data_IF_461789579857
#
_entry.id   IF_461789579857
#
_cell.length_a   1.000
_cell.length_b   1.000
_cell.length_c   1.000
_cell.angle_alpha   90.00
_cell.angle_beta   90.00
_cell.angle_gamma   90.00
#
_symmetry.space_group_name_H-M   'P 1'
#
loop_
_entity.id
_entity.type
_entity.pdbx_description
1 polymer ?
#
# COMPACT_ATOMS: atom_id res chain seq x y z
N UNK A 1 -23.75 16.75 -34.66
CA UNK A 1 -23.15 15.55 -34.56
C UNK A 1 -21.99 15.21 -34.54
N UNK A 2 -21.43 16.39 -33.83
CA UNK A 2 -19.70 16.21 -34.25
C UNK A 2 -18.70 16.49 -33.17
N UNK A 3 -18.21 14.96 -33.07
CA UNK A 3 -16.79 15.39 -32.43
C UNK A 3 -16.51 15.69 -30.98
N UNK A 4 -16.98 15.03 -29.95
CA UNK A 4 -16.24 14.78 -28.78
C UNK A 4 -15.11 14.26 -28.45
N UNK A 5 -14.06 14.33 -29.69
CA UNK A 5 -12.61 13.80 -29.54
C UNK A 5 -11.55 14.92 -28.85
N UNK A 6 -11.77 14.49 -27.72
CA UNK A 6 -10.77 15.33 -26.52
C UNK A 6 -9.35 15.75 -27.39
N UNK A 7 -9.01 16.64 -28.32
CA UNK A 7 -8.36 16.81 -28.69
C UNK A 7 -6.57 17.45 -27.38
N UNK A 8 -6.65 16.93 -26.67
CA UNK A 8 -5.63 17.46 -25.85
C UNK A 8 -4.61 17.45 -26.46
N UNK A 9 -3.80 18.36 -26.30
CA UNK A 9 -2.31 19.12 -26.62
C UNK A 9 -1.44 17.65 -25.69
N UNK A 10 -1.80 18.15 -24.43
CA UNK A 10 -0.48 17.22 -23.57
C UNK A 10 -1.21 15.92 -23.41
N UNK A 11 -0.09 14.99 -22.76
CA UNK A 11 -0.81 13.83 -22.40
C UNK A 11 -0.50 14.19 -20.85
N UNK A 12 -1.49 12.77 -19.83
CA UNK A 12 -1.37 13.27 -18.74
C UNK A 12 -0.52 12.16 -17.80
N UNK A 13 0.51 12.61 -17.57
CA UNK A 13 1.80 11.56 -17.50
C UNK A 13 2.30 11.87 -15.90
N UNK A 14 2.76 10.46 -15.21
CA UNK A 14 3.92 10.77 -13.85
C UNK A 14 4.95 10.67 -14.76
N UNK A 15 6.23 11.43 -13.79
CA UNK A 15 7.81 12.15 -13.92
C UNK A 15 8.08 10.27 -14.64
N UNK A 16 8.38 9.32 -13.79
CA UNK A 16 8.33 8.05 -13.97
C UNK A 16 8.27 7.69 -15.57
N UNK A 17 7.18 7.69 -16.15
CA UNK A 17 6.37 8.15 -17.20
C UNK A 17 7.14 8.79 -18.23
N UNK A 18 7.36 9.93 -17.93
CA UNK A 18 8.75 10.93 -19.20
C UNK A 18 9.93 10.59 -19.03
N UNK A 19 10.49 10.23 -18.31
CA UNK A 19 11.65 9.27 -18.13
C UNK A 19 12.85 10.48 -17.63
N UNK A 20 13.81 10.40 -17.06
CA UNK A 20 14.93 11.52 -16.93
C UNK A 20 15.04 12.63 -17.71
N UNK A 21 14.87 12.71 -19.12
CA UNK A 21 15.40 13.68 -19.81
C UNK A 21 13.89 14.53 -19.84
N UNK A 22 14.31 15.95 -19.86
CA UNK A 22 13.63 17.57 -19.70
C UNK A 22 13.06 17.54 -20.93
N UNK A 23 13.66 17.61 -22.22
CA UNK A 23 13.54 17.43 -23.57
C UNK A 23 13.16 16.03 -24.13
N UNK A 24 11.89 16.19 -24.41
CA UNK A 24 11.04 14.69 -25.06
C UNK A 24 10.54 15.44 -26.32
N UNK A 25 10.90 14.59 -27.28
CA UNK A 25 10.18 14.40 -28.58
C UNK A 25 9.03 13.33 -28.29
N UNK A 26 8.17 13.84 -28.86
CA UNK A 26 6.48 13.20 -29.15
C UNK A 26 5.61 13.26 -30.27
N UNK A 27 5.48 12.31 -30.43
CA UNK A 27 4.38 11.94 -31.71
C UNK A 27 2.47 12.03 -31.33
N UNK A 28 1.93 12.71 -31.46
CA UNK A 28 0.55 12.74 -31.69
C UNK A 28 -0.04 12.05 -32.69
N UNK A 29 -0.76 11.13 -32.31
CA UNK A 29 -2.03 10.57 -33.24
C UNK A 29 -3.35 10.82 -33.15
N UNK A 30 -4.50 11.47 -33.31
CA UNK A 30 -5.38 11.53 -32.93
C UNK A 30 -6.72 10.41 -32.26
N UNK A 31 -5.82 9.35 -33.56
CA UNK A 31 -7.59 8.40 -33.43
C UNK A 31 -6.93 6.85 -33.51
N UNK A 32 -5.34 7.26 -32.76
CA UNK A 32 -4.40 6.07 -33.65
C UNK A 32 -5.01 4.42 -32.14
N UNK A 33 -5.76 4.62 -31.08
CA UNK A 33 -6.48 3.68 -30.68
C UNK A 33 -7.35 3.48 -29.78
N UNK A 34 -7.72 2.94 -29.06
CA UNK A 34 -9.60 3.02 -28.39
C UNK A 34 -8.94 2.73 -27.19
N UNK A 35 -9.31 3.54 -26.13
CA UNK A 35 -9.12 3.42 -24.44
C UNK A 35 -9.60 1.82 -24.36
N UNK A 36 -8.26 1.34 -23.06
CA UNK A 36 -8.70 0.03 -22.45
C UNK A 36 -9.78 -0.03 -21.61
N UNK A 37 -9.92 0.83 -21.09
CA UNK A 37 -11.05 0.77 -20.28
C UNK A 37 -12.36 1.52 -20.73
N UNK A 38 -12.58 2.45 -21.59
CA UNK A 38 -13.90 2.70 -21.59
C UNK A 38 -14.14 2.27 -23.36
N UNK A 39 -13.30 1.67 -24.17
CA UNK A 39 -13.26 1.33 -25.62
C UNK A 39 -13.66 2.32 -26.72
N UNK A 40 -13.46 3.84 -26.10
CA UNK A 40 -13.13 5.02 -27.42
C UNK A 40 -11.88 5.24 -27.95
N UNK A 41 -12.35 5.82 -29.10
CA UNK A 41 -10.88 5.94 -29.67
C UNK A 41 -10.48 7.55 -29.35
N UNK A 42 -8.85 8.07 -28.90
CA UNK A 42 -8.43 8.63 -27.96
C UNK A 42 -7.11 9.12 -29.10
N UNK A 43 -6.61 10.53 -28.36
CA UNK A 43 -5.25 10.89 -28.85
C UNK A 43 -4.20 9.61 -27.86
N UNK A 44 -3.32 9.29 -29.25
CA UNK A 44 -2.02 8.25 -28.68
C UNK A 44 -1.11 9.01 -28.85
N UNK A 45 0.04 9.50 -27.47
CA UNK A 45 1.23 10.71 -27.55
C UNK A 45 1.98 9.21 -27.41
N UNK A 46 3.18 9.49 -28.34
CA UNK A 46 4.54 7.89 -28.40
C UNK A 46 5.54 8.65 -28.15
N UNK A 47 6.49 8.35 -27.42
CA UNK A 47 7.68 9.37 -27.01
C UNK A 47 8.82 7.66 -26.82
N UNK A 48 9.94 8.67 -26.63
CA UNK A 48 11.07 8.11 -25.82
C UNK A 48 11.34 8.45 -24.52
N UNK A 49 11.32 8.02 -23.35
CA UNK A 49 11.88 8.67 -21.97
C UNK A 49 13.04 8.82 -21.96
N UNK A 50 14.49 8.41 -22.76
CA UNK A 50 15.74 7.93 -22.72
C UNK A 50 16.69 7.16 -23.63
N UNK A 51 17.78 7.29 -23.63
CA UNK A 51 18.89 6.12 -24.21
C UNK A 51 18.70 5.28 -23.56
N UNK A 52 18.42 3.94 -24.26
CA UNK A 52 18.18 2.92 -24.07
C UNK A 52 16.73 2.60 -23.27
N UNK A 53 15.83 3.39 -23.44
CA UNK A 53 14.22 3.21 -23.01
C UNK A 53 13.37 2.66 -24.02
N UNK A 54 12.11 1.61 -23.62
CA UNK A 54 11.26 1.96 -24.44
C UNK A 54 10.46 2.34 -25.12
N UNK A 55 10.64 2.66 -26.38
CA UNK A 55 9.18 3.62 -26.40
C UNK A 55 8.29 3.76 -25.81
N UNK A 56 7.54 4.69 -25.03
CA UNK A 56 6.24 4.43 -24.31
C UNK A 56 4.73 4.94 -25.27
N UNK A 57 3.83 4.59 -24.44
CA UNK A 57 2.62 5.78 -25.31
C UNK A 57 1.42 5.42 -24.65
N UNK A 58 0.36 6.36 -24.41
CA UNK A 58 -0.86 6.44 -23.78
C UNK A 58 -1.43 5.23 -23.82
N UNK A 59 -2.12 4.86 -23.16
CA UNK A 59 -3.05 3.41 -23.38
C UNK A 59 -4.53 3.40 -22.77
N UNK A 60 -4.69 4.74 -22.19
CA UNK A 60 -5.72 5.30 -21.91
C UNK A 60 -6.23 6.94 -22.02
N UNK A 61 -7.33 7.01 -22.59
CA UNK A 61 -8.36 8.66 -22.68
C UNK A 61 -8.00 9.50 -21.13
N UNK A 62 -7.83 10.04 -21.67
CA UNK A 62 -7.85 11.47 -20.56
C UNK A 62 -8.86 11.44 -19.69
N UNK A 63 -9.89 11.39 -20.14
CA UNK A 63 -11.65 11.28 -19.52
C UNK A 63 -11.26 10.32 -18.04
N UNK A 64 -10.79 8.88 -18.33
CA UNK A 64 -10.64 7.80 -17.50
C UNK A 64 -9.07 8.13 -16.88
N UNK A 65 -8.28 8.50 -17.47
CA UNK A 65 -7.37 9.17 -16.32
C UNK A 65 -7.38 10.42 -15.63
N UNK A 66 -8.42 11.47 -15.77
CA UNK A 66 -8.78 12.49 -14.57
C UNK A 66 -10.05 11.88 -13.96
N UNK A 67 -10.75 11.09 -14.11
CA UNK A 67 -11.64 10.84 -13.48
C UNK A 67 -11.00 9.58 -12.16
N UNK A 68 -9.60 8.70 -12.72
CA UNK A 68 -9.64 8.31 -11.35
C UNK A 68 -8.03 8.77 -11.17
N UNK A 69 -7.71 9.82 -11.60
CA UNK A 69 -6.33 10.65 -11.36
C UNK A 69 -4.98 9.67 -11.38
N UNK A 70 -4.77 9.48 -12.35
CA UNK A 70 -3.97 8.09 -12.82
C UNK A 70 -3.10 9.28 -14.48
N UNK A 71 -1.83 8.00 -14.33
CA UNK A 71 -0.87 8.34 -15.67
C UNK A 71 -1.66 7.10 -16.62
N UNK A 72 -1.59 7.95 -18.01
CA UNK A 72 -2.27 7.40 -19.14
C UNK A 72 -1.87 6.31 -19.40
N UNK A 73 -0.26 6.16 -19.06
CA UNK A 73 0.69 4.91 -19.66
C UNK A 73 0.62 3.89 -18.42
N UNK A 74 1.43 4.11 -17.04
CA UNK A 74 1.34 3.61 -16.14
C UNK A 74 -0.23 2.62 -15.15
N UNK A 75 -1.05 3.60 -15.68
CA UNK A 75 -2.17 3.87 -14.85
C UNK A 75 -2.05 3.58 -13.23
N UNK A 76 -1.03 4.29 -12.71
CA UNK A 76 -0.76 4.34 -11.47
C UNK A 76 -1.42 6.10 -11.01
N UNK A 77 -1.55 5.87 -9.35
CA UNK A 77 -1.89 7.29 -9.19
C UNK A 77 -0.56 8.59 -9.62
N UNK A 78 -1.30 9.51 -10.07
CA UNK A 78 -0.18 10.85 -9.87
C UNK A 78 0.10 11.45 -8.71
N UNK A 79 -0.32 11.46 -7.77
CA UNK A 79 0.41 12.19 -6.58
C UNK A 79 1.05 10.27 -5.48
N UNK A 80 0.66 9.86 -5.50
CA UNK A 80 1.34 8.62 -4.55
C UNK A 80 2.29 7.33 -5.22
N UNK A 81 2.05 7.60 -6.80
CA UNK A 81 2.56 6.26 -7.56
C UNK A 81 2.13 5.20 -7.26
N UNK A 82 1.39 4.76 -6.57
CA UNK A 82 0.65 3.54 -6.15
C UNK A 82 -0.94 3.25 -7.29
N UNK A 83 -1.17 1.86 -7.53
CA UNK A 83 -1.90 1.51 -8.09
C UNK A 83 -3.30 1.73 -7.74
N UNK A 84 -4.19 2.08 -8.41
CA UNK A 84 -5.68 2.19 -7.72
C UNK A 84 -6.49 1.67 -6.77
N UNK A 85 -6.33 0.12 -7.27
CA UNK A 85 -7.03 -0.22 -5.61
C UNK A 85 -6.27 -0.25 -4.49
N UNK A 86 -4.67 -0.05 -4.67
CA UNK A 86 -4.44 0.10 -2.73
C UNK A 86 -4.92 2.02 -2.32
N UNK A 87 -4.73 2.91 -3.54
CA UNK A 87 -5.17 4.08 -2.93
C UNK A 87 -7.12 4.01 -2.46
N UNK A 88 -7.63 3.29 -3.33
CA UNK A 88 -9.03 3.49 -3.11
C UNK A 88 -9.45 2.78 -1.75
N UNK A 89 -8.67 1.41 -1.53
CA UNK A 89 -8.47 0.76 -0.34
C UNK A 89 -8.55 1.54 1.19
N UNK A 90 -7.17 2.58 1.07
CA UNK A 90 -6.88 3.35 1.82
C UNK A 90 -6.88 4.32 1.84
N UNK A 91 -8.12 4.98 1.56
CA UNK A 91 -9.03 6.08 1.47
C UNK A 91 -10.34 6.09 1.58
N UNK A 92 -10.69 4.86 1.43
CA UNK A 92 -12.32 3.66 1.39
C UNK A 92 -12.91 4.61 0.79
N UNK A 93 -12.58 4.50 -0.61
CA UNK A 93 -13.33 5.44 -1.40
C UNK A 93 -13.68 3.83 -2.16
N UNK A 94 -14.95 3.39 -1.98
CA UNK A 94 -15.52 2.40 -2.80
C UNK A 94 -15.59 3.11 -3.71
N UNK A 95 -14.94 2.50 -5.03
CA UNK A 95 -14.84 2.57 -6.67
C UNK A 95 -15.82 1.45 -7.02
N UNK A 96 -17.37 2.16 -7.04
CA UNK A 96 -18.26 1.09 -7.49
C UNK A 96 -17.84 0.52 -8.64
N UNK A 97 -17.94 -1.05 -8.37
CA UNK A 97 -16.79 -1.75 -9.51
C UNK A 97 -17.66 -1.06 -11.06
N UNK A 98 -17.12 -0.75 -11.79
CA UNK A 98 -17.71 0.25 -13.00
C UNK A 98 -17.93 -1.19 -14.03
N UNK A 99 -18.82 -0.42 -14.83
CA UNK A 99 -19.62 -1.44 -15.61
C UNK A 99 -18.91 -2.68 -16.52
N UNK A 100 -18.86 -3.84 -15.57
CA UNK A 100 -18.00 -4.91 -16.08
C UNK A 100 -18.61 -5.54 -17.09
N UNK A 101 -19.87 -5.56 -17.66
CA UNK A 101 -20.47 -6.50 -18.20
C UNK A 101 -20.63 -5.96 -19.66
N UNK A 102 -20.59 -4.38 -20.49
CA UNK A 102 -20.80 -4.43 -22.09
C UNK A 102 -20.18 -3.52 -22.19
N UNK A 103 -19.32 -3.30 -23.43
CA UNK A 103 -18.76 -2.25 -23.84
C UNK A 103 -19.16 -1.20 -24.03
N UNK A 104 -20.37 -1.31 -24.36
CA UNK A 104 -21.91 -0.04 -24.55
C UNK A 104 -22.20 0.49 -23.23
N UNK A 105 -22.03 -0.27 -22.15
CA UNK A 105 -22.03 0.37 -20.39
C UNK A 105 -20.93 1.18 -20.02
N UNK A 106 -19.87 0.40 -20.15
CA UNK A 106 -18.19 1.35 -20.21
C UNK A 106 -18.48 2.74 -20.76
N UNK A 107 -18.70 2.94 -21.96
CA UNK A 107 -18.73 3.88 -22.88
C UNK A 107 -20.14 5.35 -22.35
N UNK A 108 -20.91 4.18 -21.76
CA UNK A 108 -22.18 5.55 -21.50
C UNK A 108 -21.79 6.03 -19.97
N UNK A 109 -21.23 4.96 -19.46
CA UNK A 109 -19.89 5.11 -17.65
C UNK A 109 -19.45 6.45 -18.11
N UNK A 110 -18.30 6.47 -19.23
CA UNK A 110 -17.35 7.39 -19.32
C UNK A 110 -17.88 8.82 -20.02
N UNK A 111 -18.69 8.84 -20.53
CA UNK A 111 -20.06 9.81 -20.90
C UNK A 111 -20.34 10.93 -19.48
N UNK A 112 -21.16 9.34 -18.52
CA UNK A 112 -21.59 10.26 -17.97
C UNK A 112 -20.51 11.27 -16.88
N UNK A 113 -19.24 10.29 -16.57
CA UNK A 113 -18.37 10.50 -15.91
C UNK A 113 -17.48 12.10 -16.16
N UNK A 114 -17.51 12.20 -17.71
CA UNK A 114 -16.97 13.30 -18.06
C UNK A 114 -17.97 14.32 -18.21
N UNK A 115 -19.02 14.55 -18.58
CA UNK A 115 -20.08 15.14 -17.86
C UNK A 115 -19.74 16.03 -16.62
N UNK A 116 -20.30 14.92 -15.62
CA UNK A 116 -19.88 15.06 -13.97
C UNK A 116 -18.46 15.64 -13.76
N UNK A 117 -17.34 15.69 -14.45
CA UNK A 117 -15.65 15.78 -13.91
C UNK A 117 -15.62 17.48 -14.35
N UNK A 118 -16.80 17.69 -15.43
CA UNK A 118 -16.81 19.59 -15.48
C UNK A 118 -17.49 20.42 -14.35
N UNK A 119 -18.51 19.64 -13.32
CA UNK A 119 -19.08 20.11 -12.69
C UNK A 119 -18.98 20.24 -11.10
N UNK A 120 -17.72 19.31 -10.96
CA UNK A 120 -17.23 19.15 -9.80
C UNK A 120 -15.51 19.00 -9.83
N UNK A 121 -14.76 19.62 -8.37
CA UNK A 121 -13.48 19.69 -8.22
C UNK A 121 -13.68 20.11 -6.38
N UNK A 122 -13.82 18.98 -5.84
CA UNK A 122 -14.21 18.49 -4.79
C UNK A 122 -13.83 17.68 -3.42
N UNK A 123 -12.34 17.97 -2.37
CA UNK A 123 -11.96 17.59 -1.14
C UNK A 123 -11.75 16.37 -0.94
N UNK A 124 -10.67 15.32 -0.85
CA UNK A 124 -10.60 14.18 -0.06
C UNK A 124 -10.15 14.22 1.40
N UNK A 125 -10.99 13.15 1.85
CA UNK A 125 -10.40 13.74 3.57
C UNK A 125 -8.59 13.47 3.72
N UNK A 126 -8.75 14.04 5.19
CA UNK A 126 -7.09 14.15 5.20
C UNK A 126 -6.80 12.52 5.95
N UNK A 127 -7.48 12.29 6.72
CA UNK A 127 -6.87 10.51 7.01
C UNK A 127 -6.49 9.61 6.42
N UNK A 128 -6.91 9.24 5.14
CA UNK A 128 -7.02 8.48 4.38
C UNK A 128 -5.29 8.64 3.74
N UNK A 129 -4.85 10.23 3.62
CA UNK A 129 -3.63 10.71 2.91
C UNK A 129 -2.60 10.27 3.52
N UNK A 130 -2.58 9.86 4.97
CA UNK A 130 -1.44 9.77 5.46
C UNK A 130 -0.69 8.25 5.21
N UNK A 131 -2.20 7.19 5.27
CA UNK A 131 -1.49 5.58 5.20
C UNK A 131 -1.20 5.74 3.51
N UNK A 132 -1.94 6.40 2.48
CA UNK A 132 -1.40 6.51 1.11
C UNK A 132 0.16 7.05 0.82
N UNK A 133 0.39 8.28 1.97
CA UNK A 133 1.53 8.65 1.76
C UNK A 133 2.85 7.81 2.59
N UNK A 134 2.59 7.08 3.06
CA UNK A 134 3.66 6.14 4.07
C UNK A 134 3.83 4.77 2.68
N UNK A 135 2.82 4.65 2.06
CA UNK A 135 3.02 3.41 1.08
C UNK A 135 3.88 3.91 -0.41
N UNK A 136 3.62 5.61 -0.37
CA UNK A 136 3.95 6.07 -1.76
C UNK A 136 5.65 6.12 -1.99
N UNK A 137 5.88 5.54 -2.33
CA UNK A 137 7.78 5.08 -3.58
C UNK A 137 8.25 6.65 -3.76
N UNK A 138 8.78 6.91 -2.66
CA UNK A 138 9.61 8.70 -2.84
C UNK A 138 10.29 8.63 -3.81
N UNK A 139 11.22 7.88 -4.10
CA UNK A 139 12.45 7.37 -5.39
C UNK A 139 11.48 7.26 -6.85
N UNK A 140 11.98 7.45 -7.93
CA UNK A 140 11.82 7.61 -9.32
C UNK A 140 12.05 6.31 -10.10
N UNK A 141 11.63 4.95 -9.45
CA UNK A 141 12.24 4.08 -10.19
C UNK A 141 12.01 3.56 -11.65
N UNK A 142 12.98 4.19 -12.17
CA UNK A 142 13.09 4.19 -14.07
C UNK A 142 13.55 2.36 -14.26
N UNK A 143 13.56 1.64 -13.45
CA UNK A 143 13.65 0.02 -14.06
C UNK A 143 12.76 -0.40 -14.91
N UNK A 144 11.44 0.66 -14.45
CA UNK A 144 10.54 -0.08 -15.55
C UNK A 144 10.65 0.10 -16.65
N UNK A 145 11.29 0.97 -17.37
CA UNK A 145 11.86 1.52 -18.18
C UNK A 145 12.51 0.85 -19.16
N UNK A 146 13.64 0.04 -18.53
CA UNK A 146 14.35 -1.03 -19.32
C UNK A 146 13.77 -1.39 -20.60
N UNK A 147 13.70 -1.88 -21.83
CA UNK A 147 13.53 -2.76 -22.80
C UNK A 147 12.76 -3.74 -22.71
N UNK A 148 11.61 -3.93 -22.41
CA UNK A 148 10.82 -5.28 -21.87
C UNK A 148 11.87 -6.80 -22.45
N UNK A 149 12.72 -6.27 -23.55
CA UNK A 149 13.57 -7.14 -23.76
C UNK A 149 15.00 -8.02 -22.80
N UNK A 150 15.03 -7.07 -21.71
CA UNK A 150 16.31 -7.01 -20.80
C UNK A 150 15.55 -7.44 -19.88
N UNK A 151 14.00 -7.65 -19.41
CA UNK A 151 13.42 -7.85 -18.47
C UNK A 151 13.04 -9.59 -19.04
N UNK A 152 12.54 -9.88 -19.97
CA UNK A 152 11.91 -11.23 -20.38
C UNK A 152 13.30 -12.43 -20.69
N UNK A 153 13.27 -13.47 -20.50
CA UNK A 153 14.04 -14.09 -20.39
C UNK A 153 14.41 -14.84 -21.90
N UNK A 154 15.81 -15.10 -22.82
CA UNK A 154 15.39 -15.26 -24.29
C UNK A 154 14.85 -16.62 -24.17
N UNK A 155 13.39 -16.64 -24.88
CA UNK A 155 13.08 -17.80 -25.20
C UNK A 155 14.07 -19.26 -26.30
N UNK A 156 15.16 -18.27 -27.14
CA UNK A 156 15.78 -18.86 -27.66
C UNK A 156 17.10 -19.47 -27.08
N UNK A 157 17.36 -18.67 -26.09
CA UNK A 157 18.28 -19.52 -25.13
C UNK A 157 18.15 -20.16 -24.04
N UNK A 158 16.50 -20.52 -23.59
CA UNK A 158 16.53 -21.25 -22.71
C UNK A 158 16.12 -22.79 -23.91
N UNK A 159 15.95 -22.43 -25.27
CA UNK A 159 16.15 -23.67 -25.77
C UNK A 159 17.42 -23.99 -26.50
N UNK A 160 18.55 -23.40 -26.25
CA UNK A 160 19.88 -23.15 -26.56
C UNK A 160 19.81 -23.30 -27.86
N UNK A 161 19.53 -22.60 -28.89
CA UNK A 161 19.34 -22.08 -30.05
C UNK A 161 19.58 -20.30 -30.07
N UNK A 162 20.29 -19.98 -29.21
CA UNK A 162 20.26 -18.25 -29.31
C UNK A 162 21.94 -17.98 -30.02
N UNK A 163 21.85 -17.48 -31.24
CA UNK A 163 22.68 -17.16 -32.18
C UNK A 163 23.11 -15.64 -31.55
N UNK A 164 22.43 -15.32 -31.11
CA UNK A 164 22.47 -13.74 -30.67
C UNK A 164 23.55 -12.97 -29.85
N UNK A 165 23.98 -14.90 -29.21
CA UNK A 165 25.08 -14.48 -27.55
C UNK A 165 25.26 -13.17 -26.97
N UNK A 166 26.02 -12.46 -26.67
CA UNK A 166 25.73 -10.94 -25.78
C UNK A 166 25.17 -9.72 -26.20
N UNK A 167 24.77 -10.02 -27.57
CA UNK A 167 23.97 -9.19 -28.39
C UNK A 167 22.80 -8.94 -28.51
N UNK A 168 22.46 -10.63 -27.62
CA UNK A 168 20.58 -10.41 -27.80
C UNK A 168 19.95 -9.88 -26.40
N UNK A 169 19.30 -8.75 -26.94
CA UNK A 169 18.53 -7.99 -26.19
C UNK A 169 17.24 -8.66 -25.40
N UNK A 170 17.53 -10.08 -24.50
CA UNK A 170 17.04 -10.82 -24.01
C UNK A 170 17.93 -11.32 -23.25
N UNK A 171 17.29 -11.59 -21.42
CA UNK A 171 18.17 -11.96 -20.49
C UNK A 171 18.79 -13.87 -21.00
N UNK A 172 19.88 -14.07 -20.86
CA UNK A 172 19.82 -15.22 -20.94
C UNK A 172 19.94 -16.02 -19.37
N UNK A 173 19.81 -16.18 -18.90
CA UNK A 173 19.10 -16.67 -17.05
C UNK A 173 17.89 -17.84 -17.32
N UNK A 174 18.38 -19.11 -17.14
CA UNK A 174 17.23 -19.97 -16.86
C UNK A 174 16.35 -19.75 -15.66
N UNK A 175 14.83 -19.77 -15.62
CA UNK A 175 14.00 -19.88 -14.86
C UNK A 175 14.53 -20.54 -13.44
N UNK A 176 15.06 -20.21 -12.47
CA UNK A 176 15.31 -20.85 -11.47
C UNK A 176 14.00 -21.46 -11.11
N UNK A 177 13.85 -22.87 -10.16
CA UNK A 177 12.48 -23.62 -10.15
C UNK A 177 11.50 -22.59 -8.67
N UNK A 178 12.63 -22.08 -8.25
CA UNK A 178 12.29 -21.32 -6.64
C UNK A 178 11.22 -19.69 -7.68
N UNK A 179 10.85 -19.69 -8.95
CA UNK A 179 10.10 -18.64 -9.17
C UNK A 179 8.89 -18.95 -10.22
N UNK A 180 8.26 -20.41 -9.80
CA UNK A 180 7.78 -20.46 -10.42
C UNK A 180 6.11 -20.63 -9.99
N UNK A 181 5.91 -19.56 -9.21
CA UNK A 181 3.95 -19.67 -9.22
C UNK A 181 3.39 -19.78 -10.74
N UNK A 182 2.93 -21.01 -10.95
CA UNK A 182 2.20 -20.84 -12.11
C UNK A 182 2.15 -20.51 -13.34
N UNK A 183 3.03 -21.37 -14.45
CA UNK A 183 2.63 -21.22 -15.18
C UNK A 183 1.17 -21.66 -15.89
N UNK A 184 0.66 -20.56 -15.95
CA UNK A 184 -0.47 -20.26 -17.14
C UNK A 184 -0.26 -19.41 -17.78
N UNK A 185 -0.62 -20.06 -19.11
CA UNK A 185 -0.36 -18.91 -19.95
C UNK A 185 -1.77 -18.37 -20.26
N UNK A 186 -1.78 -17.06 -19.89
CA UNK A 186 -3.05 -16.14 -19.65
C UNK A 186 -2.43 -14.98 -20.90
N UNK A 187 -3.03 -15.88 -22.14
CA UNK A 187 -3.23 -14.91 -23.16
C UNK A 187 -4.46 -14.12 -23.37
N UNK A 188 -4.24 -13.89 -22.01
CA UNK A 188 -5.53 -12.84 -22.02
C UNK A 188 -5.24 -11.53 -21.19
N UNK A 189 -5.01 -10.23 -22.17
CA UNK A 189 -5.00 -9.06 -21.72
C UNK A 189 -6.23 -8.43 -21.28
N UNK A 190 -6.41 -8.80 -19.93
CA UNK A 190 -7.78 -8.59 -19.25
C UNK A 190 -6.87 -7.72 -18.05
N UNK A 191 -7.28 -6.40 -18.30
CA UNK A 191 -7.14 -5.06 -17.42
C UNK A 191 -7.22 -5.70 -15.59
N UNK A 192 -6.43 -4.70 -14.88
CA UNK A 192 -6.49 -4.99 -13.06
C UNK A 192 -7.97 -4.69 -12.85
N UNK A 193 -9.07 -4.14 -13.64
CA UNK A 193 -9.86 -3.66 -13.50
C UNK A 193 -10.90 -4.83 -13.03
N UNK A 194 -10.78 -5.96 -13.26
CA UNK A 194 -11.25 -7.31 -13.11
C UNK A 194 -11.51 -7.54 -11.41
N UNK A 195 -12.75 -8.01 -10.97
CA UNK A 195 -12.21 -8.44 -9.23
C UNK A 195 -12.29 -10.00 -9.20
N UNK A 196 -12.56 -10.37 -10.33
CA UNK A 196 -13.05 -11.90 -10.46
C UNK A 196 -11.68 -12.86 -11.08
N UNK A 197 -10.47 -12.41 -11.51
CA UNK A 197 -9.50 -12.66 -11.60
C UNK A 197 -8.28 -13.26 -10.78
N UNK A 198 -7.65 -14.33 -10.41
CA UNK A 198 -6.33 -14.86 -9.61
C UNK A 198 -5.16 -14.69 -10.02
N UNK A 199 -4.98 -12.60 -10.91
CA UNK A 199 -3.90 -12.47 -11.55
C UNK A 199 -2.84 -12.22 -10.42
N UNK A 200 -1.57 -12.33 -10.77
CA UNK A 200 -0.54 -11.76 -10.27
C UNK A 200 -0.39 -10.61 -9.54
N UNK A 201 -0.97 -9.51 -10.01
CA UNK A 201 -1.44 -8.22 -9.47
C UNK A 201 -2.08 -8.17 -7.99
N UNK A 202 -2.79 -9.22 -7.95
CA UNK A 202 -3.73 -9.69 -6.60
C UNK A 202 -2.32 -9.50 -5.38
N UNK A 203 -1.38 -10.24 -5.78
CA UNK A 203 -0.21 -10.74 -4.85
C UNK A 203 0.46 -9.91 -4.87
N UNK A 204 0.96 -8.74 -5.73
CA UNK A 204 1.22 -7.56 -5.74
C UNK A 204 0.44 -6.29 -4.56
N UNK A 205 -0.91 -6.47 -5.25
CA UNK A 205 -1.54 -5.36 -4.38
C UNK A 205 -1.21 -5.92 -2.73
N UNK A 206 -2.27 -7.57 -2.50
CA UNK A 206 -1.54 -7.95 -1.24
C UNK A 206 -0.47 -7.81 -0.49
N UNK A 207 0.86 -7.64 -0.97
CA UNK A 207 1.90 -7.43 -0.55
C UNK A 207 1.83 -5.77 0.20
N UNK A 208 1.82 -4.99 -0.70
CA UNK A 208 1.56 -3.82 -0.46
C UNK A 208 0.54 -3.32 0.67
N UNK A 209 -0.08 -3.66 0.50
CA UNK A 209 -1.20 -3.74 1.68
C UNK A 209 -0.66 -4.29 3.04
N UNK A 210 -0.23 -5.46 2.85
CA UNK A 210 0.09 -6.38 4.59
C UNK A 210 1.38 -5.46 4.95
N UNK A 211 2.36 -5.08 3.99
CA UNK A 211 3.56 -4.58 4.49
C UNK A 211 3.20 -3.15 5.03
N UNK A 212 2.08 -2.37 4.73
CA UNK A 212 0.73 -1.31 5.31
C UNK A 212 0.59 -1.37 6.70
N UNK A 213 0.36 -2.80 6.54
CA UNK A 213 -0.46 -3.13 7.44
C UNK A 213 -0.09 -3.28 9.15
N UNK A 214 1.05 -3.99 8.52
CA UNK A 214 1.88 -4.39 9.53
C UNK A 214 2.32 -3.24 10.28
N UNK A 215 2.75 -2.12 9.51
CA UNK A 215 2.80 -0.48 10.92
C UNK A 215 1.88 0.00 11.30
N UNK A 216 0.80 -0.22 11.25
CA UNK A 216 -0.55 0.75 11.67
C UNK A 216 -0.75 0.07 13.55
N UNK A 217 -0.37 -0.88 13.79
CA UNK A 217 -0.92 -1.02 15.25
C UNK A 217 -0.30 -2.54 15.37
N UNK A 218 -0.14 -2.70 16.95
CA UNK A 218 0.00 -4.43 17.29
C UNK A 218 -1.44 -5.09 16.78
N UNK A 219 -1.20 -6.63 16.47
CA UNK A 219 -1.74 -7.40 15.88
C UNK A 219 -2.61 -7.61 17.51
N UNK A 220 -4.18 -8.20 17.97
CA UNK A 220 -4.34 -8.29 18.52
C UNK A 220 -3.89 -9.31 19.14
N UNK A 221 -4.17 -9.81 20.70
CA UNK A 221 -3.61 -11.04 21.30
C UNK A 221 -4.63 -11.87 21.14
N UNK A 222 -3.56 -13.91 20.60
CA UNK A 222 -4.05 -14.88 19.85
C UNK A 222 -5.08 -14.91 21.33
N UNK A 223 -4.59 -15.06 22.86
CA UNK A 223 -5.13 -14.90 24.57
C UNK A 223 -6.22 -14.00 24.50
N UNK A 224 -7.33 -14.06 24.84
CA UNK A 224 -8.88 -13.28 24.87
C UNK A 224 -8.73 -12.66 26.37
N UNK A 225 -7.48 -13.22 27.56
CA UNK A 225 -7.05 -12.91 29.02
C UNK A 225 -6.18 -11.73 29.05
N UNK A 226 -5.46 -11.52 27.80
CA UNK A 226 -4.23 -10.64 27.90
C UNK A 226 -4.34 -9.07 27.46
N UNK A 227 -4.72 -8.44 28.90
CA UNK A 227 -4.95 -6.77 29.01
C UNK A 227 -3.84 -6.33 29.41
N UNK A 228 -2.72 -6.56 28.66
CA UNK A 228 -1.40 -6.16 29.58
C UNK A 228 -0.63 -5.28 28.04
N UNK A 229 0.13 -4.32 28.18
CA UNK A 229 1.13 -4.38 27.17
C UNK A 229 2.33 -4.08 27.71
N UNK A 230 3.30 -4.68 26.79
CA UNK A 230 4.83 -4.97 27.53
C UNK A 230 5.80 -3.55 26.69
N UNK A 231 6.07 -2.97 27.84
CA UNK A 231 7.43 -1.54 26.88
C UNK A 231 8.44 -2.31 26.70
N UNK A 232 9.68 -2.18 26.52
CA UNK A 232 10.85 -2.57 25.91
C UNK A 232 11.71 -1.45 25.78
N UNK A 233 12.97 -1.75 26.43
CA UNK A 233 13.66 -0.27 25.98
C UNK A 233 13.22 1.24 26.41
N UNK A 234 12.78 0.86 27.94
CA UNK A 234 12.23 2.74 28.43
C UNK A 234 13.74 3.50 28.46
N UNK A 235 13.63 4.78 28.39
CA UNK A 235 15.10 5.43 28.95
C UNK A 235 14.82 5.33 30.44
N UNK A 236 15.87 6.06 30.89
CA UNK A 236 15.89 5.74 32.39
C UNK A 236 15.77 7.28 32.97
N UNK A 237 15.38 8.18 31.98
CA UNK A 237 14.86 9.30 32.30
C UNK A 237 13.09 9.63 32.25
N UNK A 238 12.69 8.47 31.94
CA UNK A 238 10.83 7.86 31.92
C UNK A 238 10.39 6.62 32.42
N UNK A 239 11.47 6.24 33.28
CA UNK A 239 11.35 5.10 34.30
C UNK A 239 10.14 5.92 35.49
N UNK A 240 9.41 6.41 35.56
CA UNK A 240 8.36 6.74 36.24
C UNK A 240 6.25 6.66 35.47
N UNK A 241 6.15 6.40 36.73
CA UNK A 241 4.46 5.72 36.40
C UNK A 241 4.09 6.87 35.68
N UNK A 242 3.76 8.33 36.27
CA UNK A 242 3.14 8.95 35.23
C UNK A 242 3.67 9.47 34.25
N UNK A 243 4.67 9.32 34.06
CA UNK A 243 5.52 9.60 32.33
C UNK A 243 4.66 8.34 31.47
N UNK A 244 4.82 7.30 31.49
CA UNK A 244 4.04 6.30 31.12
C UNK A 244 2.81 6.51 30.86
N UNK A 245 1.73 6.94 32.08
CA UNK A 245 0.52 7.20 31.55
C UNK A 245 0.03 7.98 31.17
N UNK A 246 1.14 9.16 31.19
CA UNK A 246 0.41 10.27 29.96
C UNK A 246 1.01 9.90 28.74
N UNK A 247 1.90 9.33 28.73
CA UNK A 247 2.12 8.79 27.30
C UNK A 247 1.17 8.32 26.77
N UNK A 248 0.54 6.85 27.10
CA UNK A 248 -0.74 6.26 26.59
C UNK A 248 -1.95 7.23 26.63
N UNK A 249 -2.32 8.51 27.80
CA UNK A 249 -3.09 9.12 27.31
C UNK A 249 -3.23 10.43 26.41
N UNK A 250 -2.25 10.13 25.80
CA UNK A 250 -1.67 11.31 24.08
C UNK A 250 -1.93 10.52 23.12
N UNK A 251 -1.40 9.42 23.11
CA UNK A 251 -1.65 8.64 21.94
C UNK A 251 -2.70 8.30 22.21
N UNK A 252 -3.78 7.88 23.23
CA UNK A 252 -5.11 7.13 22.91
C UNK A 252 -6.07 8.38 23.30
N UNK A 253 -6.64 9.76 22.57
CA UNK A 253 -7.46 10.36 23.28
C UNK A 253 -8.76 10.02 24.29
N UNK A 254 -9.31 8.79 23.85
CA UNK A 254 -10.51 8.18 24.21
C UNK A 254 -10.31 7.45 25.63
N UNK A 255 -8.88 7.07 26.39
CA UNK A 255 -8.52 6.58 27.48
C UNK A 255 -8.52 7.35 28.13
N UNK A 256 -9.12 7.39 29.38
CA UNK A 256 -9.56 8.00 30.73
C UNK A 256 -7.80 7.50 31.94
N UNK A 257 -7.23 8.14 32.57
CA UNK A 257 -6.86 7.69 33.76
C UNK A 257 -7.24 6.83 34.52
N UNK A 258 -8.42 6.39 34.18
CA UNK A 258 -9.17 5.57 35.27
C UNK A 258 -9.32 4.06 34.14
N UNK A 259 -9.12 4.04 33.03
CA UNK A 259 -8.89 2.36 32.12
C UNK A 259 -7.64 2.23 32.32
N UNK A 260 -6.46 2.41 32.86
CA UNK A 260 -5.28 1.78 33.22
C UNK A 260 -5.18 1.80 34.93
N UNK A 261 -5.52 0.31 34.80
CA UNK A 261 -5.36 -0.69 35.80
C UNK A 261 -4.44 -0.58 37.32
N UNK A 262 -3.25 -0.82 36.49
CA UNK A 262 -1.85 -0.31 37.14
C UNK A 262 -0.97 -1.05 35.90
N UNK A 263 0.46 0.01 36.54
CA UNK A 263 1.89 0.39 35.43
C UNK A 263 2.57 -0.70 36.56
N UNK A 264 3.25 -1.67 36.24
CA UNK A 264 4.34 -1.98 36.67
C UNK A 264 5.48 -2.55 36.23
N UNK A 265 6.28 -1.42 36.88
CA UNK A 265 7.83 -0.76 36.28
C UNK A 265 9.08 -1.67 37.09
N UNK A 266 9.70 -2.14 36.06
CA UNK A 266 11.10 -2.95 35.98
C UNK A 266 12.42 -2.31 36.06
N UNK A 267 12.84 -1.35 36.73
CA UNK A 267 13.96 -0.60 36.11
C UNK A 267 15.35 -1.22 36.41
N UNK A 268 15.27 -2.16 36.90
CA UNK A 268 16.42 -3.47 36.57
C UNK A 268 16.45 -3.80 34.94
N UNK A 269 15.80 -3.77 34.14
CA UNK A 269 15.20 -4.65 32.51
C UNK A 269 15.09 -3.10 31.58
N UNK A 270 14.89 -2.01 31.90
CA UNK A 270 14.24 -0.72 31.66
C UNK A 270 12.43 -1.38 30.84
N UNK A 271 12.17 -2.27 31.31
CA UNK A 271 10.99 -2.19 31.27
C UNK A 271 9.61 -1.72 32.18
N UNK A 272 8.67 -1.89 31.40
CA UNK A 272 6.85 -1.60 31.91
C UNK A 272 5.84 -2.54 31.64
N UNK A 273 5.07 -2.57 32.21
CA UNK A 273 3.99 -3.49 31.96
C UNK A 273 2.58 -2.58 32.34
N UNK A 274 1.90 -2.39 31.35
CA UNK A 274 0.75 -1.45 31.50
C UNK A 274 -0.38 -2.31 31.45
N UNK A 275 -1.19 -2.48 32.72
CA UNK A 275 -2.49 -3.55 32.91
C UNK A 275 -3.82 -2.75 32.78
N UNK A 276 -4.82 -2.52 31.53
CA UNK A 276 -5.41 -2.24 31.37
C UNK A 276 -7.01 -2.78 32.20
N UNK A 277 -8.00 -1.75 32.49
CA UNK A 277 -9.61 -2.51 32.93
C UNK A 277 -9.66 -3.66 32.27
N UNK A 278 -10.40 -2.92 30.93
CA UNK A 278 -11.21 -3.78 29.91
C UNK A 278 -9.94 -3.97 28.56
N UNK A 279 -10.18 -5.32 28.27
CA UNK A 279 -9.75 -5.74 26.77
C UNK A 279 -9.93 -4.53 25.98
N UNK A 280 -10.66 -3.78 25.44
CA UNK A 280 -11.33 -2.85 24.17
C UNK A 280 -10.54 -1.90 25.13
N UNK A 281 -9.80 -1.43 25.99
CA UNK A 281 -9.37 -0.22 26.00
C UNK A 281 -7.87 -0.70 25.88
N UNK A 282 -6.91 -1.99 25.87
CA UNK A 282 -6.32 -2.60 25.14
C UNK A 282 -5.90 -2.45 24.34
N UNK A 283 -6.60 -3.08 23.68
CA UNK A 283 -6.63 -3.23 21.90
C UNK A 283 -6.78 -1.84 21.14
N UNK A 284 -7.42 -0.33 21.85
CA UNK A 284 -7.41 0.57 21.27
C UNK A 284 -6.35 1.13 21.54
N UNK A 285 -5.40 1.00 22.31
CA UNK A 285 -4.09 1.43 22.96
C UNK A 285 -3.19 0.72 21.46
N UNK A 286 -3.55 -0.51 21.89
CA UNK A 286 -2.38 -1.03 20.87
C UNK A 286 -2.38 -1.09 19.26
N UNK A 287 -4.11 -0.62 19.19
CA UNK A 287 -4.33 0.00 17.44
C UNK A 287 -3.55 1.47 17.05
N UNK A 288 -3.21 2.27 18.06
CA UNK A 288 -2.36 3.59 18.22
C UNK A 288 -1.38 3.19 18.43
N UNK A 289 -0.73 2.08 18.98
CA UNK A 289 0.93 1.98 19.37
C UNK A 289 1.28 1.28 17.53
N UNK A 290 2.53 1.68 17.49
CA UNK A 290 3.64 0.59 16.73
C UNK A 290 4.62 -0.11 17.48
N UNK A 291 4.85 -1.05 17.23
CA UNK A 291 5.66 -2.35 17.35
C UNK A 291 7.18 -1.18 17.82
N UNK A 292 7.32 -0.17 16.86
CA UNK A 292 8.54 0.55 17.30
C UNK A 292 7.77 2.02 17.43
N UNK A 293 8.32 2.57 18.81
CA UNK A 293 7.55 4.04 18.81
C UNK A 293 8.68 4.70 19.66
N UNK A 294 8.52 6.24 19.21
CA UNK A 294 9.28 7.09 20.01
C UNK A 294 8.87 7.63 21.57
N UNK A 295 9.57 7.67 22.19
CA UNK A 295 9.73 8.25 23.78
C UNK A 295 10.49 9.60 23.77
N UNK A 296 10.28 10.80 23.83
CA UNK A 296 11.61 11.31 23.68
C UNK A 296 12.77 11.15 22.53
N UNK A 297 13.68 11.31 22.63
CA UNK A 297 14.67 10.99 21.81
C UNK A 297 14.89 9.70 21.83
N UNK A 298 14.25 8.76 22.15
CA UNK A 298 14.64 6.96 21.79
C UNK A 298 13.10 6.27 21.68
N UNK A 299 14.14 5.08 21.02
CA UNK A 299 13.21 3.95 20.53
C UNK A 299 12.78 2.83 21.64
N UNK A 300 11.56 2.97 21.82
CA UNK A 300 10.53 1.86 22.62
C UNK A 300 10.56 0.67 21.59
N UNK A 301 10.49 0.32 22.46
CA UNK A 301 9.35 -1.09 21.55
C UNK A 301 8.29 -1.73 22.35
N UNK A 302 7.20 -1.88 21.48
CA UNK A 302 5.67 -2.34 22.65
C UNK A 302 5.50 -3.30 21.84
N UNK A 303 4.88 -4.53 22.92
CA UNK A 303 4.52 -5.56 22.30
C UNK A 303 3.05 -6.20 23.75
N UNK A 304 2.47 -7.06 23.08
CA UNK A 304 1.45 -7.64 23.71
C UNK A 304 2.16 -8.24 25.17
N UNK A 305 1.90 -8.30 26.42
CA UNK A 305 2.07 -8.92 27.55
C UNK A 305 1.49 -10.31 27.12
N UNK A 306 2.89 -11.14 28.62
CA UNK A 306 2.36 -12.86 28.18
C UNK A 306 1.42 -12.65 29.43
N UNK A 307 0.56 -14.17 29.29
CA UNK A 307 -0.32 -14.11 30.52
C UNK A 307 0.63 -14.93 31.72
N UNK A 308 0.78 -14.57 33.05
CA UNK A 308 1.34 -14.56 33.72
C UNK A 308 0.95 -16.30 34.03
N UNK A 309 1.67 -17.29 34.50
CA UNK A 309 1.50 -18.41 34.80
C UNK A 309 0.70 -18.22 36.33
N UNK A 310 -0.43 -18.58 35.95
CA UNK A 310 -1.22 -18.75 37.35
C UNK A 310 -0.36 -19.75 38.26
N UNK A 311 0.35 -19.18 39.42
CA UNK A 311 0.95 -19.40 40.73
C UNK A 311 -0.16 -20.63 42.08
N UNK A 312 -0.47 -21.57 41.73
CA UNK A 312 -1.18 -22.04 42.68
C UNK A 312 -0.93 -21.86 43.78
N UNK A 313 -1.70 -21.23 44.39
CA UNK A 313 -1.89 -20.98 45.92
C UNK A 313 -2.13 -22.02 46.39
N UNK A 314 -0.97 -22.47 47.23
CA UNK A 314 -0.98 -23.19 48.35
C UNK A 314 0.22 -23.27 49.56
N UNK A 315 -0.20 -22.92 50.60
CA UNK A 315 0.20 -22.94 52.29
C UNK A 315 1.26 -21.63 52.49
N UNK A 316 0.61 -20.67 53.18
CA UNK A 316 1.23 -20.67 54.72
C UNK A 316 0.85 -19.44 55.38
N UNK A 317 -0.23 -18.97 55.63
CA UNK A 317 -1.29 -18.44 56.62
C UNK A 317 -1.77 -18.64 57.64
N UNK A 318 -1.33 -19.52 58.36
CA UNK A 318 -2.15 -19.87 59.75
C UNK A 318 -1.54 -20.11 60.70
N UNK A 319 -0.85 -19.12 61.29
CA UNK A 319 -0.20 -19.21 62.55
C UNK A 319 0.49 -17.86 62.73
N UNK A 320 -0.62 -17.05 63.37
CA UNK A 320 -0.34 -15.48 64.02
C UNK A 320 -1.11 -15.29 64.60
N UNK A 321 -2.30 -15.71 65.11
CA UNK A 321 -3.23 -15.91 66.33
C UNK A 321 -3.22 -16.85 67.25
N UNK A 322 -3.64 -16.07 68.81
CA UNK A 322 -3.20 -17.11 69.77
C UNK A 322 -1.68 -17.20 70.36
N UNK A 323 -1.25 -15.80 71.15
CA UNK A 323 -0.23 -15.63 72.40
C UNK A 323 -1.22 -14.54 73.17
N UNK A 324 -1.93 -15.36 74.21
CA UNK A 324 -2.33 -13.94 75.31
C UNK A 324 -2.25 -14.75 76.19
#
# INVERSE_FOLDING_TARGET
MSSLTEDLETPILCESCLGPNPYIRMTKDPRGKSCKVCTRPFTVFRWNPGAGSRFKKTEICATCAKVKNVCQTCILDLQYGLPVQVRDAALGIKSDAGPTSSDKAKAYFADTMEKQLEATVGSSSRAGQELVRKAARREIDYKRDRPVQSQKLCSAFARGRCERGDSCPFKHQLPTDDQLPGLQPSSNINYPYSPTSSSPSKQAVAKILTSSTSSVGLPPPSDASVRSLFISNLPPEHLEEPSIRQFFLDLAPPLQAQDIKSITLVRASNCAFVNFATRDHAELAARRCEPKMRLGDKEIRLMWGRSRPVKRNEENECKKAEVE
#
